data_IF_880737433528
#
_entry.id   IF_880737433528
#
_cell.length_a   1.000
_cell.length_b   1.000
_cell.length_c   1.000
_cell.angle_alpha   90.00
_cell.angle_beta   90.00
_cell.angle_gamma   90.00
#
_symmetry.space_group_name_H-M   'P 1'
#
loop_
_entity.id
_entity.type
_entity.pdbx_description
1 polymer ?
#
# COMPACT_ATOMS: atom_id res chain seq x y z
N UNK A 1 -29.52 -2.19 3.82
CA UNK A 1 -27.74 -2.68 3.08
C UNK A 1 -26.56 -2.33 3.82
N UNK A 2 -26.42 -3.10 4.92
CA UNK A 2 -24.73 -2.65 5.42
C UNK A 2 -23.72 -3.40 4.77
N UNK A 3 -23.17 -3.38 3.70
CA UNK A 3 -22.11 -4.47 3.04
C UNK A 3 -20.60 -3.73 3.80
N UNK A 4 -20.25 -4.67 4.63
CA UNK A 4 -18.73 -4.28 4.93
C UNK A 4 -17.67 -4.83 4.20
N UNK A 5 -17.58 -5.00 2.78
CA UNK A 5 -17.11 -5.30 1.82
C UNK A 5 -15.27 -4.37 2.01
N UNK A 6 -15.63 -3.22 2.14
CA UNK A 6 -14.53 -2.88 2.92
C UNK A 6 -14.23 -2.04 3.77
N UNK A 7 -14.42 -2.83 4.43
CA UNK A 7 -13.97 -2.68 6.41
C UNK A 7 -12.87 -1.60 6.90
N UNK A 8 -13.41 -0.95 7.23
CA UNK A 8 -12.28 0.30 7.88
C UNK A 8 -11.02 0.46 8.28
N UNK A 9 -10.61 -1.30 8.71
CA UNK A 9 -9.72 -1.83 8.64
C UNK A 9 -8.89 -1.87 7.36
N UNK A 10 -9.44 -2.42 6.28
CA UNK A 10 -8.65 -2.22 5.04
C UNK A 10 -8.01 -1.02 4.63
N UNK A 11 -8.84 -0.16 4.66
CA UNK A 11 -8.91 1.65 4.63
C UNK A 11 -7.58 2.10 5.24
N UNK A 12 -7.78 1.85 6.80
CA UNK A 12 -6.94 2.18 7.17
C UNK A 12 -5.71 1.35 7.11
N UNK A 13 -5.12 0.30 6.66
CA UNK A 13 -3.87 -0.23 5.99
C UNK A 13 -3.51 0.66 5.10
N UNK A 14 -4.22 0.70 3.82
CA UNK A 14 -4.33 1.54 2.92
C UNK A 14 -3.47 2.87 2.61
N UNK A 15 -4.64 3.00 4.17
CA UNK A 15 -4.05 4.92 4.64
C UNK A 15 -2.08 5.04 4.62
N UNK A 16 -2.27 3.51 5.92
CA UNK A 16 -0.22 3.80 6.30
C UNK A 16 0.65 3.22 4.82
N UNK A 17 0.03 2.44 4.51
CA UNK A 17 1.00 1.76 2.92
C UNK A 17 1.47 2.96 2.55
N UNK A 18 0.35 4.08 1.92
CA UNK A 18 0.31 4.97 1.11
C UNK A 18 1.13 6.43 1.99
N UNK A 19 0.97 6.44 3.26
CA UNK A 19 1.70 7.59 3.72
C UNK A 19 3.00 6.85 4.18
N UNK A 20 3.93 5.46 4.08
CA UNK A 20 5.05 4.82 4.00
C UNK A 20 5.38 4.83 2.39
N UNK A 21 4.87 4.87 1.66
CA UNK A 21 5.50 4.86 0.54
C UNK A 21 5.17 6.03 -0.39
N UNK A 22 4.74 7.52 -0.01
CA UNK A 22 5.17 8.60 -0.57
C UNK A 22 5.86 9.07 0.56
N UNK A 23 7.16 9.02 0.09
CA UNK A 23 8.85 10.23 0.05
C UNK A 23 8.31 11.72 1.42
N UNK A 24 7.10 11.72 1.20
CA UNK A 24 6.57 13.04 1.91
C UNK A 24 7.58 13.59 2.94
N UNK A 25 8.31 12.38 4.03
CA UNK A 25 8.87 12.89 5.40
C UNK A 25 10.75 12.80 4.85
N UNK A 26 10.79 12.70 3.31
CA UNK A 26 12.46 12.74 2.70
C UNK A 26 12.68 14.18 2.60
N UNK A 27 13.81 14.58 2.50
CA UNK A 27 14.25 15.73 2.81
C UNK A 27 14.39 15.88 1.00
N UNK A 28 14.27 17.35 0.39
CA UNK A 28 14.45 17.31 -0.82
C UNK A 28 15.75 17.41 -1.26
N UNK A 29 16.50 17.64 -0.34
CA UNK A 29 18.30 17.33 -0.71
C UNK A 29 19.31 16.21 -0.44
N UNK A 30 18.33 15.57 -0.19
CA UNK A 30 18.52 13.87 0.13
C UNK A 30 19.76 13.43 -1.18
N UNK A 31 20.78 12.67 -1.02
CA UNK A 31 21.43 12.35 -1.50
C UNK A 31 21.73 11.04 -1.87
N UNK A 32 21.21 10.44 -0.76
CA UNK A 32 21.34 8.93 -0.52
C UNK A 32 20.90 8.18 -1.46
N UNK A 33 21.96 7.62 -2.37
CA UNK A 33 21.53 6.52 -3.67
C UNK A 33 22.15 5.60 -3.33
N UNK A 34 20.64 4.19 -3.48
CA UNK A 34 21.09 3.03 -3.38
C UNK A 34 21.03 2.38 -5.01
N UNK A 35 22.07 1.52 -5.15
CA UNK A 35 22.08 0.70 -6.50
C UNK A 35 22.26 2.16 -7.66
N UNK A 36 22.40 3.52 -7.76
CA UNK A 36 22.47 4.44 -8.63
C UNK A 36 21.34 4.78 -8.75
N UNK A 37 20.67 4.46 -8.19
CA UNK A 37 18.90 5.44 -7.95
C UNK A 37 18.18 6.54 -6.64
N UNK A 38 17.64 7.34 -6.50
CA UNK A 38 17.32 7.83 -5.49
C UNK A 38 16.89 6.78 -4.19
N UNK A 39 17.51 6.48 -3.10
CA UNK A 39 17.08 5.79 -1.93
C UNK A 39 15.16 5.93 -1.83
N UNK A 40 15.07 7.08 -2.12
CA UNK A 40 13.24 7.54 -1.89
C UNK A 40 12.31 6.92 -2.86
N UNK A 41 13.22 6.87 -3.90
CA UNK A 41 12.50 5.90 -5.65
C UNK A 41 12.07 4.51 -5.15
N UNK A 42 13.24 3.40 -4.37
CA UNK A 42 13.69 2.35 -3.75
C UNK A 42 12.13 2.13 -3.03
N UNK A 43 12.25 2.71 -1.72
CA UNK A 43 11.41 2.62 -1.25
C UNK A 43 9.79 2.92 -1.51
N UNK A 44 9.31 3.96 -2.41
CA UNK A 44 8.23 4.04 -3.13
C UNK A 44 8.23 2.42 -3.82
N UNK A 45 8.62 1.86 -4.76
CA UNK A 45 8.89 1.00 -5.14
C UNK A 45 8.37 0.09 -4.31
N UNK A 46 9.33 -0.32 -3.54
CA UNK A 46 8.96 -1.44 -2.62
C UNK A 46 7.19 -1.23 -1.49
N UNK A 47 6.88 -0.11 -1.51
CA UNK A 47 6.17 0.04 -0.89
C UNK A 47 5.17 -0.35 -1.83
N UNK A 48 4.71 0.30 -3.37
CA UNK A 48 4.22 -0.11 -4.39
C UNK A 48 3.64 -1.35 -4.72
N UNK A 49 4.81 -2.48 -4.47
CA UNK A 49 5.10 -3.68 -4.22
C UNK A 49 4.02 -4.19 -3.38
N UNK A 50 4.34 -4.19 -1.75
CA UNK A 50 3.66 -4.35 -1.00
C UNK A 50 2.10 -3.93 -0.77
N UNK A 51 1.81 -2.81 -0.98
CA UNK A 51 0.20 -2.54 -1.82
C UNK A 51 -0.33 -3.69 -2.64
N UNK A 52 0.41 -4.01 -3.50
CA UNK A 52 0.12 -5.02 -5.29
C UNK A 52 -0.50 -6.40 -4.08
N UNK A 53 0.58 -6.99 -3.47
CA UNK A 53 0.71 -8.07 -2.48
C UNK A 53 -0.62 -8.31 -1.96
N UNK A 54 -0.71 -6.85 -0.93
CA UNK A 54 -1.71 -6.83 -0.01
C UNK A 54 -3.38 -6.73 -1.00
N UNK A 55 -3.18 -5.94 -1.58
CA UNK A 55 -4.40 -6.24 -2.71
C UNK A 55 -4.83 -7.21 -3.34
N UNK A 56 -3.58 -8.06 -3.76
CA UNK A 56 -3.79 -9.62 -4.63
C UNK A 56 -4.70 -10.84 -3.36
N UNK A 57 -3.98 -9.83 -1.84
CA UNK A 57 -3.91 -11.10 -1.05
C UNK A 57 -5.59 -10.97 -0.44
N UNK A 58 -5.94 -9.94 -0.26
CA UNK A 58 -7.36 -9.08 -0.34
C UNK A 58 -8.45 -10.19 -1.41
N UNK A 59 -7.78 -9.85 -2.36
CA UNK A 59 -8.99 -10.43 -3.85
C UNK A 59 -9.04 -11.86 -3.63
N UNK A 60 -7.72 -13.01 -3.22
CA UNK A 60 -7.93 -14.57 -2.63
C UNK A 60 -9.06 -14.64 -1.64
N UNK A 61 -9.64 -13.34 -1.07
CA UNK A 61 -10.66 -14.21 -0.46
C UNK A 61 -12.10 -14.12 -1.36
N UNK A 62 -12.84 -15.13 -1.14
CA UNK A 62 -13.67 -15.81 -1.63
C UNK A 62 -14.78 -14.65 -1.87
N UNK A 63 -15.33 -13.94 -2.94
CA UNK A 63 -16.43 -12.83 -3.07
C UNK A 63 -17.75 -13.76 -2.03
N UNK A 64 -18.36 -12.75 -0.86
CA UNK A 64 -19.22 -13.26 -0.36
C UNK A 64 -20.41 -13.59 -1.24
N UNK A 65 -20.51 -15.08 -1.74
CA UNK A 65 -21.69 -15.81 -2.11
C UNK A 65 -22.74 -15.16 -1.71
N UNK A 66 -23.89 -14.90 -2.76
CA UNK A 66 -24.79 -14.60 -2.32
C UNK A 66 -25.75 -15.51 -1.45
N UNK A 67 -25.65 -15.94 -0.64
CA UNK A 67 -26.22 -17.05 0.49
C UNK A 67 -26.41 -16.56 1.90
N UNK A 68 -27.26 -15.76 1.67
CA UNK A 68 -29.14 -15.72 2.69
C UNK A 68 -30.01 -14.32 2.45
#
# INVERSE_FOLDING_TARGET
MKGPYLSLKVWGVYAVLLLVAVPWYWPADDKTRWAGVPAWVVVSLAGSVVVSLYTAWLLRRPWPSEEE
#
